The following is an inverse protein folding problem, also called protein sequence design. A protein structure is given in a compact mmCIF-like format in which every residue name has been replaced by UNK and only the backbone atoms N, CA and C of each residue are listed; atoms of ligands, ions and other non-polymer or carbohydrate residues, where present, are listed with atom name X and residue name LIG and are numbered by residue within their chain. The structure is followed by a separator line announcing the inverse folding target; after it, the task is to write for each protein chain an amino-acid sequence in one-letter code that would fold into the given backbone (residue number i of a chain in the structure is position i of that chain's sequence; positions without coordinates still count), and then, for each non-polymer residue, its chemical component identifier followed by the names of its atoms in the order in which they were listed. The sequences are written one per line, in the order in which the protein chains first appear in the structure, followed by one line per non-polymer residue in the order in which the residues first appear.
data_IF_919747863092
#
_entry.id   IF_919747863092
#
_cell.length_a   1.000
_cell.length_b   1.000
_cell.length_c   1.000
_cell.angle_alpha   90.00
_cell.angle_beta   90.00
_cell.angle_gamma   90.00
#
_symmetry.space_group_name_H-M   'P 1'
#
loop_
_entity.id
_entity.type
_entity.pdbx_description
1 polymer ?
#
# COMPACT_ATOMS: atom_id res chain seq x y z
N UNK A 1 -13.78 -18.64 4.25
CA UNK A 1 -15.73 -18.04 4.76
C UNK A 1 -16.33 -18.12 3.60
N UNK A 2 -15.91 -16.93 2.77
CA UNK A 2 -16.51 -16.33 1.80
C UNK A 2 -16.88 -16.96 0.32
N UNK A 3 -15.87 -18.28 0.04
CA UNK A 3 -16.16 -18.88 -1.13
C UNK A 3 -16.86 -20.20 -0.77
N UNK A 4 -17.14 -20.30 0.66
CA UNK A 4 -18.13 -21.55 1.03
C UNK A 4 -19.56 -21.64 1.54
N UNK A 5 -19.76 -19.33 1.16
CA UNK A 5 -21.35 -19.20 1.51
C UNK A 5 -21.74 -17.98 0.57
N UNK A 6 -22.49 -18.79 0.25
CA UNK A 6 -23.31 -17.54 -0.94
C UNK A 6 -23.92 -16.08 -0.35
N UNK A 7 -23.79 -15.13 -0.97
CA UNK A 7 -23.88 -13.93 -0.56
C UNK A 7 -22.96 -12.98 0.77
N UNK A 8 -21.83 -14.15 1.01
CA UNK A 8 -21.11 -13.86 2.17
C UNK A 8 -20.07 -12.53 1.30
N UNK A 9 -19.91 -11.57 2.34
CA UNK A 9 -18.88 -10.31 1.95
C UNK A 9 -18.23 -10.53 2.74
N UNK A 10 -16.93 -9.94 2.66
CA UNK A 10 -15.20 -9.20 3.27
C UNK A 10 -14.91 -8.77 2.76
N UNK A 11 -13.47 -8.58 3.50
CA UNK A 11 -12.74 -7.54 3.17
C UNK A 11 -11.05 -8.11 3.03
N UNK A 12 -10.42 -7.95 2.13
CA UNK A 12 -9.11 -8.74 1.85
C UNK A 12 -8.58 -7.95 0.74
N UNK A 13 -6.86 -8.35 1.12
CA UNK A 13 -5.81 -7.62 -0.24
C UNK A 13 -6.23 -8.07 -1.30
N UNK A 14 -5.61 -7.26 -1.82
CA UNK A 14 -6.39 -7.84 -3.42
C UNK A 14 -5.74 -9.20 -4.63
N UNK A 15 -4.28 -9.20 -3.82
CA UNK A 15 -3.86 -10.35 -3.85
C UNK A 15 -4.35 -11.73 -3.51
N UNK A 16 -5.15 -11.73 -2.81
CA UNK A 16 -5.96 -12.70 -2.59
C UNK A 16 -7.45 -12.87 -3.46
N UNK A 17 -7.96 -11.82 -4.23
CA UNK A 17 -9.18 -12.12 -5.00
C UNK A 17 -8.77 -12.95 -6.24
N UNK A 18 -9.26 -14.41 -5.85
CA UNK A 18 -9.18 -15.52 -6.94
C UNK A 18 -10.42 -16.45 -7.18
N UNK A 19 -10.25 -16.99 -8.60
CA UNK A 19 -11.09 -18.08 -8.83
C UNK A 19 -12.87 -17.16 -8.63
N UNK A 20 -13.50 -17.87 -8.01
CA UNK A 20 -14.99 -17.49 -7.57
C UNK A 20 -15.53 -16.10 -6.85
N UNK A 21 -14.39 -15.94 -6.18
CA UNK A 21 -13.74 -14.28 -5.22
C UNK A 21 -14.06 -12.85 -6.18
N UNK A 22 -14.86 -12.63 -6.02
CA UNK A 22 -15.06 -11.14 -6.89
C UNK A 22 -15.04 -10.09 -5.97
N UNK A 23 -14.50 -9.01 -6.96
CA UNK A 23 -14.68 -7.29 -5.84
C UNK A 23 -15.67 -6.64 -5.96
N UNK A 24 -16.23 -6.14 -5.12
CA UNK A 24 -16.69 -5.08 -5.53
C UNK A 24 -16.48 -3.47 -6.43
N UNK A 25 -17.08 -2.92 -7.37
CA UNK A 25 -16.95 -1.76 -7.94
C UNK A 25 -17.76 -1.12 -6.25
N UNK A 26 -16.94 0.01 -5.75
CA UNK A 26 -17.17 1.01 -4.85
C UNK A 26 -16.99 2.56 -5.70
N UNK A 27 -18.05 3.20 -5.21
CA UNK A 27 -18.51 4.27 -5.42
C UNK A 27 -17.79 5.59 -4.74
N UNK A 28 -16.78 6.30 -5.35
CA UNK A 28 -15.86 7.05 -5.08
C UNK A 28 -16.55 8.71 -4.59
N UNK A 29 -15.60 9.56 -4.08
CA UNK A 29 -16.17 11.18 -3.70
C UNK A 29 -16.42 11.72 -5.06
N UNK A 30 -15.86 11.27 -6.35
CA UNK A 30 -16.02 11.67 -7.55
C UNK A 30 -17.46 11.65 -8.03
N UNK A 31 -18.51 10.10 -7.56
CA UNK A 31 -19.36 9.56 -8.00
C UNK A 31 -19.16 8.74 -9.14
N UNK A 32 -17.97 8.18 -9.07
CA UNK A 32 -17.82 6.99 -9.90
C UNK A 32 -17.64 5.66 -9.15
N UNK A 33 -17.90 4.66 -10.19
CA UNK A 33 -18.32 3.23 -9.56
C UNK A 33 -17.04 2.68 -9.89
N UNK A 34 -15.70 2.72 -9.16
CA UNK A 34 -14.45 1.90 -9.67
C UNK A 34 -14.49 0.38 -9.34
N UNK A 35 -13.57 -0.16 -9.78
CA UNK A 35 -13.46 -1.40 -9.20
C UNK A 35 -12.09 -1.57 -8.99
N UNK A 36 -11.55 -2.37 -7.62
CA UNK A 36 -10.08 -2.45 -7.78
C UNK A 36 -9.53 -2.63 -8.62
N UNK A 37 -7.93 -1.77 -8.87
CA UNK A 37 -7.03 -2.04 -9.29
C UNK A 37 -5.41 -1.40 -9.27
N UNK A 38 -4.33 -2.13 -9.52
CA UNK A 38 -3.19 -1.24 -9.03
C UNK A 38 -3.17 0.39 -9.27
N UNK A 39 -3.55 0.52 -10.87
CA UNK A 39 -4.12 2.10 -11.02
C UNK A 39 -4.71 2.88 -10.40
N UNK A 40 -5.86 2.07 -9.93
CA UNK A 40 -6.86 2.95 -9.27
C UNK A 40 -6.41 3.07 -7.96
N UNK A 41 -5.63 2.17 -6.97
CA UNK A 41 -5.33 1.73 -6.18
C UNK A 41 -3.79 3.01 -6.30
N UNK A 42 -2.90 3.13 -7.05
CA UNK A 42 -2.16 4.30 -7.79
C UNK A 42 -2.87 5.95 -7.23
N UNK A 43 -3.66 5.98 -7.69
CA UNK A 43 -4.56 7.36 -7.61
C UNK A 43 -4.93 7.35 -6.73
N UNK A 44 -5.70 7.00 -5.64
CA UNK A 44 -5.81 7.12 -4.74
C UNK A 44 -4.88 7.65 -3.45
N UNK A 45 -3.91 6.21 -3.32
CA UNK A 45 -2.89 6.53 -2.45
C UNK A 45 -1.74 8.05 -2.77
N UNK A 46 -2.02 8.57 -3.99
CA UNK A 46 -0.91 9.94 -4.44
C UNK A 46 -2.00 11.10 -3.98
N UNK A 47 -3.06 10.60 -3.22
CA UNK A 47 -3.75 11.73 -2.25
C UNK A 47 -3.69 11.52 -0.85
N UNK A 48 -3.05 10.59 -0.03
CA UNK A 48 -1.94 10.43 0.63
C UNK A 48 -1.55 11.29 1.54
N UNK A 49 -1.28 12.43 2.59
CA UNK A 49 -0.18 13.20 2.57
C UNK A 49 0.12 12.41 4.06
N UNK A 50 1.20 12.31 4.12
CA UNK A 50 1.97 11.57 5.00
C UNK A 50 2.59 12.51 6.20
N UNK A 51 2.24 12.41 7.25
CA UNK A 51 2.87 13.15 8.72
C UNK A 51 4.34 12.92 8.63
N UNK A 52 4.92 13.30 9.78
CA UNK A 52 6.73 13.40 10.20
C UNK A 52 6.55 11.69 10.98
N UNK A 53 5.62 11.02 10.97
CA UNK A 53 5.90 10.14 11.77
C UNK A 53 5.75 9.09 10.06
N UNK A 54 5.42 9.39 9.04
CA UNK A 54 4.93 8.74 8.07
C UNK A 54 3.44 8.12 8.19
N UNK A 55 2.72 8.78 8.86
CA UNK A 55 1.39 8.14 8.70
C UNK A 55 0.52 9.05 8.09
N UNK A 56 -0.72 8.67 7.64
CA UNK A 56 -1.44 9.01 6.52
C UNK A 56 -2.60 7.98 6.09
N UNK A 57 -3.53 8.74 6.16
CA UNK A 57 -4.72 8.24 5.56
C UNK A 57 -5.78 8.98 4.43
N UNK A 58 -6.35 8.21 3.90
CA UNK A 58 -7.51 8.89 2.80
C UNK A 58 -8.51 7.78 2.15
N UNK A 59 -9.62 7.74 3.10
CA UNK A 59 -10.50 6.46 2.94
C UNK A 59 -11.44 6.59 2.11
N UNK A 60 -11.51 7.73 1.43
CA UNK A 60 -12.90 8.28 0.44
C UNK A 60 -11.67 9.18 -0.78
N UNK A 61 -11.32 8.86 -1.31
CA UNK A 61 -10.44 9.95 -1.96
C UNK A 61 -11.24 10.73 -3.43
N UNK A 62 -10.97 11.90 -3.48
CA UNK A 62 -11.90 13.04 -4.32
C UNK A 62 -11.28 12.56 -6.25
N UNK A 63 -10.20 11.94 -6.42
CA UNK A 63 -9.67 12.03 -7.60
C UNK A 63 -10.44 10.86 -8.59
N UNK A 64 -11.04 11.33 -9.73
CA UNK A 64 -11.46 10.60 -10.49
C UNK A 64 -10.80 9.38 -11.06
N UNK A 65 -11.45 7.99 -10.91
CA UNK A 65 -10.47 6.70 -11.30
C UNK A 65 -9.89 6.38 -9.73
N UNK A 66 -10.40 7.02 -8.70
CA UNK A 66 -9.58 6.47 -7.48
C UNK A 66 -10.56 5.55 -6.73
N UNK A 67 -10.14 4.16 -6.25
CA UNK A 67 -10.34 3.20 -6.05
C UNK A 67 -11.02 3.70 -4.26
N UNK A 68 -11.90 3.61 -3.77
CA UNK A 68 -12.18 4.12 -1.90
C UNK A 68 -11.57 3.60 -1.17
N UNK A 69 -11.12 2.72 -0.95
CA UNK A 69 -10.59 1.41 -0.14
C UNK A 69 -8.83 1.05 -0.33
N UNK A 70 -8.37 2.28 0.31
CA UNK A 70 -6.77 2.21 -0.65
C UNK A 70 -6.28 2.15 0.66
N UNK A 71 -5.40 1.81 1.33
CA UNK A 71 -4.24 1.87 2.90
C UNK A 71 -2.99 1.33 1.91
N UNK A 72 -2.07 2.22 2.83
CA UNK A 72 -0.18 1.57 2.94
C UNK A 72 -0.25 0.64 3.89
N UNK A 73 0.93 -0.33 3.63
CA UNK A 73 1.19 -0.94 5.16
C UNK A 73 2.26 -0.65 4.98
N UNK A 74 2.29 0.03 6.79
CA UNK A 74 3.23 -0.16 7.44
C UNK A 74 4.16 -1.02 8.20
N UNK A 75 5.94 -1.04 8.18
CA UNK A 75 6.63 -1.64 8.48
C UNK A 75 7.02 -0.34 9.58
N UNK A 76 6.88 -1.14 11.21
CA UNK A 76 7.45 -0.77 12.17
C UNK A 76 8.95 -1.20 12.42
N UNK A 77 10.00 0.46 12.66
CA UNK A 77 11.27 0.15 12.81
C UNK A 77 11.89 0.86 13.91
N UNK A 78 12.70 0.47 15.05
CA UNK A 78 13.17 1.39 15.42
C UNK A 78 14.51 2.04 14.68
N UNK A 79 14.09 3.68 15.71
CA UNK A 79 15.70 4.17 14.47
C UNK A 79 16.49 4.35 15.29
N UNK A 80 17.12 3.93 16.87
CA UNK A 80 17.96 3.77 17.11
C UNK A 80 17.75 2.51 17.81
N UNK A 81 18.93 1.57 18.41
CA UNK A 81 18.88 0.33 19.32
C UNK A 81 18.53 -0.60 18.71
N UNK A 82 18.96 -0.97 17.32
CA UNK A 82 19.28 -2.40 16.85
C UNK A 82 19.64 -2.83 16.95
N UNK A 83 21.33 -2.45 17.42
CA UNK A 83 22.14 -2.93 17.83
C UNK A 83 23.26 -3.74 16.52
N UNK A 84 23.52 -5.24 16.41
CA UNK A 84 24.46 -5.48 15.09
C UNK A 84 23.28 -5.78 14.08
N UNK A 85 22.43 -6.10 14.25
CA UNK A 85 21.14 -6.19 13.10
C UNK A 85 20.59 -4.40 11.94
N UNK A 86 21.16 -3.55 12.63
CA UNK A 86 20.77 -2.26 12.34
C UNK A 86 21.09 -2.31 10.54
N UNK A 87 22.68 -2.59 10.16
CA UNK A 87 23.07 -3.04 9.10
C UNK A 87 21.43 -3.32 7.85
N UNK A 88 21.43 -4.54 8.40
CA UNK A 88 20.62 -5.96 8.18
C UNK A 88 19.16 -5.33 7.57
N UNK A 89 18.98 -4.75 8.29
CA UNK A 89 17.17 -3.67 8.49
C UNK A 89 17.33 -3.26 7.49
N UNK A 90 18.22 -2.26 7.53
CA UNK A 90 18.65 -1.14 6.78
C UNK A 90 18.50 -1.72 5.22
N UNK A 91 19.43 -3.07 4.94
CA UNK A 91 19.93 -3.45 3.71
C UNK A 91 18.07 -4.19 2.95
N UNK A 92 17.49 -4.57 3.93
CA UNK A 92 16.23 -5.42 3.39
C UNK A 92 15.32 -4.14 3.64
N UNK A 93 15.04 -3.25 3.93
CA UNK A 93 14.01 -2.07 3.61
C UNK A 93 14.29 -1.44 2.68
N UNK A 94 15.74 -1.42 2.16
CA UNK A 94 16.48 -0.39 0.53
C UNK A 94 15.96 -1.36 -0.43
N UNK A 95 16.08 -2.78 0.08
CA UNK A 95 15.98 -3.53 -1.39
C UNK A 95 14.41 -3.54 -1.63
N UNK A 96 13.78 -3.88 -0.35
CA UNK A 96 12.21 -3.57 -0.48
C UNK A 96 11.93 -1.83 -1.14
N UNK A 97 12.02 -0.92 -0.88
CA UNK A 97 12.02 0.38 -1.58
C UNK A 97 12.56 0.67 -3.02
N UNK A 98 13.87 0.11 -3.67
CA UNK A 98 14.10 -0.50 -4.89
C UNK A 98 13.34 -0.76 -6.11
N UNK A 99 13.66 0.22 -6.68
CA UNK A 99 13.17 -0.15 -8.27
C UNK A 99 12.77 -1.38 -9.17
N UNK A 100 14.01 -2.45 -8.51
CA UNK A 100 13.51 -3.65 -8.56
C UNK A 100 12.38 -4.51 -7.77
N UNK A 101 11.83 -4.31 -6.92
CA UNK A 101 11.01 -4.64 -5.78
C UNK A 101 9.92 -3.99 -6.03
N UNK A 102 9.85 -2.62 -6.45
CA UNK A 102 9.05 -1.69 -6.70
C UNK A 102 8.27 -2.34 -8.32
N UNK A 103 8.48 -2.37 -9.36
CA UNK A 103 8.71 -3.06 -10.73
C UNK A 103 7.86 -4.87 -10.38
N UNK A 104 7.95 -5.06 -9.13
CA UNK A 104 7.76 -6.55 -9.10
C UNK A 104 5.71 -6.85 -8.21
N UNK A 105 5.60 -5.84 -7.62
CA UNK A 105 4.72 -5.46 -6.66
C UNK A 105 3.51 -5.35 -7.44
N UNK A 106 3.22 -5.26 -8.56
CA UNK A 106 2.03 -5.25 -9.39
C UNK A 106 1.61 -6.57 -9.96
N UNK A 107 2.75 -7.44 -10.04
CA UNK A 107 2.46 -8.78 -10.25
C UNK A 107 2.19 -9.68 -8.88
N UNK A 108 2.29 -9.20 -7.90
CA UNK A 108 2.06 -9.80 -6.27
C UNK A 108 0.45 -9.40 -6.11
N UNK A 109 0.10 -8.03 -6.53
CA UNK A 109 -1.06 -7.38 -6.07
C UNK A 109 -0.85 -6.39 -5.46
N UNK A 110 -0.12 -5.89 -5.30
CA UNK A 110 0.41 -4.92 -5.04
C UNK A 110 0.18 -3.26 -5.50
N UNK A 111 0.24 -2.14 -5.12
CA UNK A 111 0.72 -0.87 -5.70
C UNK A 111 1.84 -0.44 -5.25
N UNK A 112 2.96 -0.09 -6.21
CA UNK A 112 4.19 0.33 -6.01
C UNK A 112 4.12 1.49 -5.64
N UNK A 113 5.01 2.03 -4.40
CA UNK A 113 5.37 3.17 -3.93
C UNK A 113 6.01 4.22 -5.14
N UNK A 114 5.43 5.19 -5.50
CA UNK A 114 6.25 6.19 -6.03
C UNK A 114 6.09 7.37 -5.47
N UNK A 115 7.08 8.62 -6.01
CA UNK A 115 7.09 9.75 -5.78
C UNK A 115 7.31 10.40 -4.08
N UNK A 116 6.59 11.02 -3.86
CA UNK A 116 6.77 11.54 -2.41
C UNK A 116 6.79 10.61 -1.22
N UNK A 117 5.76 9.44 -1.40
CA UNK A 117 5.98 8.61 -0.23
C UNK A 117 6.93 7.97 -0.37
N UNK A 118 7.73 7.31 -1.68
CA UNK A 118 8.50 6.93 -1.69
C UNK A 118 9.69 7.23 -1.37
N UNK A 119 9.60 8.66 -1.44
CA UNK A 119 11.13 9.62 -0.96
C UNK A 119 11.02 9.46 0.21
N UNK A 120 10.23 9.60 1.58
CA UNK A 120 10.09 9.88 2.52
C UNK A 120 10.37 8.13 3.14
N UNK A 121 9.67 7.32 2.51
CA UNK A 121 10.15 5.98 2.90
C UNK A 121 11.43 5.95 2.93
N UNK A 122 12.43 6.06 1.92
CA UNK A 122 13.73 5.96 1.86
C UNK A 122 14.53 6.79 2.56
N UNK A 123 14.07 8.02 3.07
CA UNK A 123 14.72 8.60 3.97
C UNK A 123 14.40 8.80 5.37
N UNK A 124 13.73 8.10 5.65
CA UNK A 124 13.21 7.39 6.98
C UNK A 124 14.15 6.11 7.36
N UNK A 125 13.81 5.13 6.22
CA UNK A 125 15.57 4.00 6.49
C UNK A 125 16.61 4.89 6.52
N UNK A 126 16.97 5.78 6.19
CA UNK A 126 18.66 5.85 6.60
C UNK A 126 18.64 6.68 7.61
N UNK A 127 17.81 6.53 8.85
CA UNK A 127 17.60 7.09 9.96
C UNK A 127 17.80 5.90 11.33
N UNK A 128 17.57 4.59 10.39
CA UNK A 128 17.79 3.15 10.88
C UNK A 128 19.53 3.14 11.27
N UNK A 129 19.87 3.11 12.79
CA UNK A 129 20.86 2.94 13.25
C UNK A 129 21.14 1.84 14.39
N UNK A 130 22.16 1.90 15.09
CA UNK A 130 22.71 0.78 16.43
C UNK A 130 22.00 1.71 17.56
#
# INVERSE_FOLDING_TARGET
VIKKREGAIGYLNQSYIRGSIKAAALQNLAGEFVKPSVEAGAIALNQITLDQNLAGENPNPTAAGAYPIATLTWVLAYERGNGPDAATIKEVFNFMLSDEAQNVAPRLGFVPLRGDILSKSKAAVNNIGE
#
